data_IF_563880624825
#
_entry.id   IF_563880624825
#
_cell.length_a   1.000
_cell.length_b   1.000
_cell.length_c   1.000
_cell.angle_alpha   90.00
_cell.angle_beta   90.00
_cell.angle_gamma   90.00
#
_symmetry.space_group_name_H-M   'P 1'
#
loop_
_entity.id
_entity.type
_entity.pdbx_description
1 polymer ?
#
# COMPACT_ATOMS: atom_id res chain seq x y z
N UNK A 1 3.95 -15.99 1.98
CA UNK A 1 5.31 -15.73 2.03
C UNK A 1 5.67 -14.82 -0.05
N UNK A 2 5.02 -15.84 -0.93
CA UNK A 2 4.56 -15.16 -2.11
C UNK A 2 3.94 -13.65 -2.51
N UNK A 3 2.85 -13.17 -1.50
CA UNK A 3 2.50 -11.94 -1.06
C UNK A 3 3.30 -10.90 -0.07
N UNK A 4 4.05 -11.32 0.49
CA UNK A 4 4.86 -10.21 0.95
C UNK A 4 5.84 -9.90 0.63
N UNK A 5 6.61 -10.93 -0.68
CA UNK A 5 8.20 -10.56 -1.33
C UNK A 5 7.11 -9.83 -2.55
N UNK A 6 6.06 -9.46 -3.04
CA UNK A 6 5.19 -9.01 -3.62
C UNK A 6 4.94 -7.05 -3.13
N UNK A 7 4.47 -6.96 -1.82
CA UNK A 7 4.29 -5.68 -1.48
C UNK A 7 5.57 -5.27 -1.28
N UNK A 8 6.92 -6.13 -0.43
CA UNK A 8 8.21 -5.58 -0.32
C UNK A 8 8.45 -5.38 -1.79
N UNK A 9 8.34 -5.87 -3.10
CA UNK A 9 8.87 -5.47 -4.12
C UNK A 9 7.87 -4.24 -4.52
N UNK A 10 6.74 -3.96 -4.24
CA UNK A 10 6.11 -3.23 -4.56
C UNK A 10 6.59 -1.46 -3.71
N UNK A 11 6.88 -1.90 -2.40
CA UNK A 11 7.34 -0.98 -1.42
C UNK A 11 8.99 -0.23 -1.99
N UNK A 12 9.42 -1.36 -2.36
CA UNK A 12 10.82 -0.70 -2.66
C UNK A 12 10.72 0.53 -4.14
N UNK A 13 10.02 -0.41 -5.27
CA UNK A 13 9.84 0.37 -5.98
C UNK A 13 9.01 1.75 -6.23
N UNK A 14 7.86 2.13 -5.34
CA UNK A 14 7.61 3.29 -5.17
C UNK A 14 8.12 4.36 -4.35
N UNK A 15 8.61 3.67 -3.35
CA UNK A 15 9.76 4.29 -2.88
C UNK A 15 11.08 5.32 -3.79
N UNK A 16 11.87 4.34 -4.75
CA UNK A 16 12.23 4.37 -5.87
C UNK A 16 11.55 5.17 -6.76
N UNK A 17 10.38 5.28 -7.46
CA UNK A 17 10.07 6.52 -7.96
C UNK A 17 9.81 5.83 -8.95
N UNK A 18 9.71 4.51 -9.25
CA UNK A 18 9.71 3.93 -10.50
C UNK A 18 8.50 3.21 -10.72
N UNK A 19 7.40 4.48 -10.96
CA UNK A 19 5.62 4.22 -11.37
C UNK A 19 5.97 3.24 -12.37
N UNK A 20 6.42 2.67 -13.27
CA UNK A 20 5.80 1.65 -14.20
C UNK A 20 5.88 0.30 -13.22
N UNK A 21 7.07 -0.05 -12.66
CA UNK A 21 7.64 -1.08 -12.22
C UNK A 21 6.37 -1.52 -10.62
N UNK A 22 6.15 -0.24 -9.79
CA UNK A 22 5.16 -0.65 -8.83
C UNK A 22 3.81 -0.85 -9.58
N UNK A 23 3.44 -0.62 -10.57
CA UNK A 23 1.83 -0.40 -11.38
C UNK A 23 1.95 -2.01 -11.73
N UNK A 24 3.11 -2.51 -12.35
CA UNK A 24 2.95 -3.80 -12.56
C UNK A 24 3.11 -4.82 -11.62
N UNK A 25 3.57 -4.75 -10.60
CA UNK A 25 3.94 -5.53 -9.34
C UNK A 25 2.53 -5.44 -8.64
N UNK A 26 1.72 -4.07 -8.63
CA UNK A 26 0.11 -4.56 -8.18
C UNK A 26 -0.84 -4.89 -9.22
N UNK A 27 -0.45 -5.23 -10.97
CA UNK A 27 -1.18 -5.60 -11.34
C UNK A 27 -0.99 -7.82 -10.97
N UNK A 28 0.29 -7.96 -10.63
CA UNK A 28 0.71 -8.94 -10.09
C UNK A 28 -0.06 -9.54 -9.08
N UNK A 29 -0.16 -8.54 -8.11
CA UNK A 29 -0.68 -8.38 -6.75
C UNK A 29 -2.53 -8.91 -6.90
N UNK A 30 -2.68 -7.94 -7.92
CA UNK A 30 -4.26 -8.32 -8.00
C UNK A 30 -5.03 -9.75 -8.75
N UNK A 31 -3.87 -10.08 -9.54
CA UNK A 31 -3.99 -11.13 -10.27
C UNK A 31 -3.82 -12.45 -9.29
N UNK A 32 -3.03 -12.19 -8.56
CA UNK A 32 -2.89 -13.62 -7.33
C UNK A 32 -3.67 -13.49 -6.16
N UNK A 33 -4.50 -12.18 -5.92
CA UNK A 33 -5.59 -11.97 -5.32
C UNK A 33 -7.07 -12.97 -5.55
N UNK A 34 -6.92 -13.02 -6.97
CA UNK A 34 -8.66 -13.66 -7.67
C UNK A 34 -8.56 -15.12 -8.14
N UNK A 35 -7.12 -15.39 -7.76
CA UNK A 35 -6.68 -16.85 -7.92
C UNK A 35 -6.93 -17.09 -6.26
N UNK A 36 -7.51 -16.73 -5.15
CA UNK A 36 -7.91 -17.27 -3.88
C UNK A 36 -9.10 -16.78 -3.52
N UNK A 37 -9.20 -17.41 -2.33
CA UNK A 37 -10.50 -16.96 -1.26
C UNK A 37 -10.27 -16.19 -0.26
N UNK A 38 -8.86 -15.70 0.09
CA UNK A 38 -8.49 -14.54 1.41
C UNK A 38 -8.63 -12.97 0.97
N UNK A 39 -9.96 -13.00 1.34
CA UNK A 39 -10.31 -11.53 1.08
C UNK A 39 -9.35 -10.70 2.29
N UNK A 40 -8.49 -10.84 3.05
CA UNK A 40 -7.67 -9.98 4.06
C UNK A 40 -6.69 -9.40 2.66
N UNK A 41 -6.01 -9.87 1.84
CA UNK A 41 -4.89 -9.63 0.87
C UNK A 41 -5.49 -8.40 0.11
N UNK A 42 -7.23 -8.33 -0.32
CA UNK A 42 -7.66 -7.26 -0.39
C UNK A 42 -7.87 -6.43 0.12
N UNK A 43 -7.60 -6.06 1.09
CA UNK A 43 -7.42 -4.81 2.01
C UNK A 43 -6.21 -3.97 1.95
N UNK A 44 -5.23 -5.16 1.75
CA UNK A 44 -4.10 -4.69 1.66
C UNK A 44 -3.62 -3.92 0.58
N UNK A 45 -3.83 -4.84 -0.63
CA UNK A 45 -3.93 -4.15 -2.15
C UNK A 45 -4.71 -3.42 -2.13
N UNK A 46 -6.18 -2.63 -1.54
CA UNK A 46 -6.66 -1.26 -1.66
C UNK A 46 -5.85 0.08 -1.21
N UNK A 47 -5.31 -0.47 0.22
CA UNK A 47 -4.11 0.14 0.66
C UNK A 47 -3.14 1.07 -0.25
N UNK A 48 -2.35 0.18 -0.61
CA UNK A 48 -0.91 -0.36 -1.46
C UNK A 48 -1.13 0.59 -2.81
N UNK A 49 -2.65 0.49 -3.82
CA UNK A 49 -2.88 0.93 -4.50
C UNK A 49 -3.33 2.62 -4.08
N UNK A 50 -4.05 2.65 -3.39
CA UNK A 50 -3.81 3.66 -2.48
C UNK A 50 -2.35 5.14 -2.23
N UNK A 51 -1.83 4.56 -1.84
CA UNK A 51 -0.52 4.58 -1.96
C UNK A 51 0.04 4.70 -3.14
N UNK A 52 0.07 4.10 -4.29
CA UNK A 52 0.65 4.39 -5.94
C UNK A 52 -0.38 5.62 -6.35
N UNK A 53 -1.48 5.84 -6.03
CA UNK A 53 -2.11 6.81 -6.41
C UNK A 53 -1.75 8.24 -5.68
N UNK A 54 -1.60 8.02 -5.04
CA UNK A 54 -0.81 9.14 -4.06
C UNK A 54 0.36 9.43 -4.21
N UNK A 55 1.20 8.73 -4.52
CA UNK A 55 2.61 9.00 -4.88
C UNK A 55 2.75 9.61 -6.71
N UNK A 56 1.73 9.30 -7.73
CA UNK A 56 1.56 9.51 -8.77
C UNK A 56 0.78 10.58 -9.25
N UNK A 57 -0.32 11.06 -8.41
CA UNK A 57 -1.29 12.21 -8.39
C UNK A 57 -1.01 13.39 -7.45
N UNK A 58 -0.08 13.22 -6.41
CA UNK A 58 -0.04 14.30 -5.59
C UNK A 58 -1.26 14.59 -4.65
N UNK A 59 -1.99 13.28 -4.85
CA UNK A 59 -3.44 13.87 -4.32
C UNK A 59 -4.54 12.99 -3.43
N UNK A 60 -4.94 13.67 -3.10
CA UNK A 60 -6.24 13.38 -1.92
C UNK A 60 -7.05 11.87 -2.17
N UNK A 61 -6.59 11.59 -3.54
CA UNK A 61 -7.75 10.79 -3.77
C UNK A 61 -7.11 9.09 -3.41
N UNK A 62 -6.28 9.31 -3.52
CA UNK A 62 -4.95 7.80 -2.98
C UNK A 62 -4.63 8.24 -1.32
N UNK A 63 -5.10 9.10 -0.67
CA UNK A 63 -5.07 9.29 0.78
C UNK A 63 -6.57 8.64 0.71
N UNK A 64 -7.98 9.20 0.51
CA UNK A 64 -9.00 8.71 1.12
C UNK A 64 -9.01 7.30 0.73
N UNK A 65 -8.42 6.84 -0.20
CA UNK A 65 -8.60 5.44 -0.28
C UNK A 65 -8.10 4.29 0.57
N UNK A 66 -6.30 5.05 0.67
CA UNK A 66 -5.46 4.22 2.45
C UNK A 66 -6.51 4.50 3.44
N UNK A 67 -7.23 5.45 3.67
CA UNK A 67 -8.20 5.93 4.73
C UNK A 67 -9.56 4.51 4.86
N UNK A 68 -9.90 4.33 3.68
CA UNK A 68 -10.86 3.34 3.35
C UNK A 68 -10.75 2.03 4.18
N UNK A 69 -9.45 1.99 3.68
CA UNK A 69 -8.97 0.69 3.84
C UNK A 69 -8.67 0.22 5.45
N UNK A 70 -8.20 1.47 6.10
CA UNK A 70 -7.88 1.53 7.75
C UNK A 70 -9.58 1.68 8.35
N UNK A 71 -10.12 2.35 7.84
CA UNK A 71 -11.92 2.26 8.11
C UNK A 71 -12.24 0.75 8.19
N UNK A 72 -11.99 0.25 7.14
CA UNK A 72 -12.16 -1.31 6.99
C UNK A 72 -11.72 -2.27 8.29
N UNK A 73 -10.42 -1.75 8.60
CA UNK A 73 -9.87 -2.68 9.42
C UNK A 73 -10.37 -2.29 10.85
N UNK A 74 -10.83 -1.15 11.28
CA UNK A 74 -11.58 -0.80 12.13
C UNK A 74 -13.10 -1.71 12.62
N UNK A 75 -13.44 -2.10 11.33
CA UNK A 75 -14.74 -2.75 11.30
C UNK A 75 -14.65 -3.68 11.42
N UNK A 76 -13.42 -4.26 10.77
CA UNK A 76 -13.09 -5.58 11.12
C UNK A 76 -12.56 -6.18 12.47
N UNK A 77 -12.17 -5.35 13.63
CA UNK A 77 -12.01 -5.08 15.34
C UNK A 77 -10.55 -6.10 14.78
N UNK A 78 -9.52 -5.30 13.93
CA UNK A 78 -8.56 -5.69 13.77
C UNK A 78 -7.08 -4.52 13.89
N UNK A 79 -7.38 -4.09 15.02
CA UNK A 79 -6.54 -3.03 15.66
C UNK A 79 -5.25 -2.93 15.56
N UNK A 80 -4.18 -4.06 15.48
CA UNK A 80 -2.86 -4.09 15.49
C UNK A 80 -2.38 -4.14 13.20
N UNK A 81 -3.27 -4.43 12.81
CA UNK A 81 -3.02 -4.12 11.24
C UNK A 81 -3.34 -2.70 11.03
N UNK A 82 -4.48 -2.05 11.80
CA UNK A 82 -4.97 -0.63 11.56
C UNK A 82 -3.97 -0.05 12.29
N UNK A 83 -3.26 -0.27 12.98
CA UNK A 83 -1.65 0.86 13.56
C UNK A 83 -0.87 0.82 12.75
N UNK A 84 -0.78 -0.50 11.98
CA UNK A 84 -0.05 -0.10 11.46
C UNK A 84 -0.15 0.41 10.23
N UNK A 85 -1.25 0.29 9.42
CA UNK A 85 -1.71 1.01 8.32
C UNK A 85 -1.31 2.73 8.95
N UNK A 86 -2.05 3.22 9.38
CA UNK A 86 -1.98 4.54 10.39
C UNK A 86 -0.33 4.99 10.03
N UNK A 87 0.23 4.22 10.90
CA UNK A 87 2.16 4.04 10.94
C UNK A 87 2.35 4.37 9.17
N UNK A 88 2.25 3.79 8.53
CA UNK A 88 2.39 3.59 7.17
C UNK A 88 2.21 4.79 6.22
N UNK A 89 0.81 5.20 6.33
CA UNK A 89 0.23 6.37 5.72
C UNK A 89 1.02 7.52 6.00
N UNK A 90 1.47 7.40 7.68
CA UNK A 90 2.24 8.61 8.22
C UNK A 90 3.51 8.84 7.46
N UNK A 91 4.18 7.59 7.29
CA UNK A 91 5.34 7.48 6.61
C UNK A 91 5.48 7.65 5.17
N UNK A 92 4.47 7.45 4.36
CA UNK A 92 4.11 7.67 2.81
C UNK A 92 4.02 9.30 2.92
N UNK A 93 2.96 9.59 3.76
CA UNK A 93 3.00 11.41 3.58
C UNK A 93 4.30 11.92 3.45
N UNK A 94 5.17 11.60 4.34
CA UNK A 94 6.68 12.41 4.50
C UNK A 94 7.16 11.55 3.28
N UNK A 95 7.41 10.93 2.96
CA UNK A 95 7.85 10.27 1.86
C UNK A 95 7.53 10.52 0.01
N UNK A 96 6.20 11.26 0.36
CA UNK A 96 6.10 11.99 -1.28
C UNK A 96 6.70 13.22 -0.86
N UNK A 97 6.61 14.25 0.30
CA UNK A 97 7.45 15.72 0.59
C UNK A 97 8.82 15.51 0.81
N UNK A 98 9.45 14.43 0.95
CA UNK A 98 11.19 14.45 1.30
C UNK A 98 11.44 12.92 1.08
N UNK A 99 11.68 12.17 -0.13
CA UNK A 99 11.79 11.10 -0.69
C UNK A 99 13.03 10.12 -0.71
N UNK A 100 13.70 11.47 -0.46
CA UNK A 100 15.23 10.86 -0.21
C UNK A 100 15.83 10.42 1.76
N UNK A 101 14.27 10.83 2.36
CA UNK A 101 14.64 10.82 3.69
C UNK A 101 13.90 9.75 4.34
N UNK A 102 12.39 9.92 3.76
CA UNK A 102 11.66 8.74 4.36
C UNK A 102 11.31 7.87 3.27
N UNK A 103 11.80 6.32 3.62
CA UNK A 103 11.23 4.90 2.74
C UNK A 103 10.33 4.25 4.18
N UNK A 104 9.40 3.66 2.96
CA UNK A 104 8.84 2.42 4.06
C UNK A 104 9.04 0.93 3.27
N UNK A 105 9.60 0.21 4.04
CA UNK A 105 9.66 -0.68 3.62
C UNK A 105 8.91 -2.03 4.57
N UNK A 106 8.24 -3.17 3.90
CA UNK A 106 7.84 -3.87 4.11
C UNK A 106 8.29 -5.75 4.11
N UNK A 107 8.71 -6.65 5.62
CA UNK A 107 9.74 -7.04 5.95
C UNK A 107 8.39 -8.39 6.28
#
# INVERSE_FOLDING_TARGET
MRFNLLFSLFATYINARKLQWASDVLALIKQSIAEREDSSYAIEYHFYQGWYEFIKSNGTAGENKMNEAITILDLLNEPQTKAGFKTALHIIKQNQAMPEKWHLFIL
#
